data_IF_803434083107
#
_entry.id   IF_803434083107
#
_cell.length_a   1.000
_cell.length_b   1.000
_cell.length_c   1.000
_cell.angle_alpha   90.00
_cell.angle_beta   90.00
_cell.angle_gamma   90.00
#
_symmetry.space_group_name_H-M   'P 1'
#
loop_
_entity.id
_entity.type
_entity.pdbx_description
1 polymer ?
#
# COMPACT_ATOMS: atom_id res chain seq x y z
N UNK A 1 5.25 5.91 4.12
CA UNK A 1 5.44 7.12 3.00
C UNK A 1 4.40 6.88 1.61
N UNK A 2 3.66 7.58 1.60
CA UNK A 2 2.54 7.27 0.29
C UNK A 2 1.41 6.39 0.92
N UNK A 3 0.08 6.13 0.05
CA UNK A 3 -0.82 5.66 -0.05
C UNK A 3 -1.24 4.27 -1.06
N UNK A 4 -1.25 3.21 -0.56
CA UNK A 4 -2.07 2.08 -1.45
C UNK A 4 -3.28 2.46 -1.96
N UNK A 5 -3.55 2.95 -1.23
CA UNK A 5 -5.30 3.00 -1.80
C UNK A 5 -5.41 4.79 -1.29
N UNK A 6 -5.88 5.64 -2.26
CA UNK A 6 -6.17 7.29 -2.02
C UNK A 6 -7.58 7.70 -2.46
N UNK A 7 -8.52 7.46 -2.40
CA UNK A 7 -10.05 7.89 -2.93
C UNK A 7 -10.69 8.64 -2.50
N UNK A 8 -10.84 10.28 -2.61
CA UNK A 8 -11.39 11.05 -1.40
C UNK A 8 -13.04 10.64 -1.72
N UNK A 9 -13.07 10.85 -2.87
CA UNK A 9 -14.16 10.93 -3.54
C UNK A 9 -15.28 9.56 -2.95
N UNK A 10 -14.48 8.73 -2.85
CA UNK A 10 -15.54 7.42 -2.60
C UNK A 10 -15.16 7.14 -1.09
N UNK A 11 -14.47 7.92 -0.38
CA UNK A 11 -14.64 7.67 1.02
C UNK A 11 -16.41 8.04 1.68
N UNK A 12 -16.68 7.51 2.68
CA UNK A 12 -17.31 7.15 3.91
C UNK A 12 -16.89 8.01 4.79
N UNK A 13 -17.89 9.47 4.43
CA UNK A 13 -16.96 10.46 5.67
C UNK A 13 -17.60 10.21 6.92
N UNK A 14 -18.91 9.70 6.63
CA UNK A 14 -19.75 9.51 8.42
C UNK A 14 -19.49 8.78 8.85
N UNK A 15 -18.27 7.89 8.71
CA UNK A 15 -17.93 6.43 9.35
C UNK A 15 -16.29 6.28 9.16
N UNK A 16 -15.34 6.67 9.58
CA UNK A 16 -14.20 6.80 9.37
C UNK A 16 -13.98 4.65 9.68
N UNK A 17 -14.30 4.17 10.27
CA UNK A 17 -14.12 2.68 10.70
C UNK A 17 -14.56 1.89 10.21
N UNK A 18 -15.33 2.38 8.88
CA UNK A 18 -16.64 1.41 8.43
C UNK A 18 -15.67 0.03 7.79
N UNK A 19 -16.25 -0.94 7.33
CA UNK A 19 -15.40 -1.93 6.43
C UNK A 19 -14.47 -1.19 5.15
N UNK A 20 -13.71 -1.69 4.75
CA UNK A 20 -13.01 -1.33 3.62
C UNK A 20 -13.76 -1.66 2.62
N UNK A 21 -13.82 -1.25 1.63
CA UNK A 21 -14.62 -1.43 -0.15
C UNK A 21 -13.68 -3.01 -0.56
N UNK A 22 -14.52 -3.78 -1.00
CA UNK A 22 -13.80 -4.77 -1.65
C UNK A 22 -12.53 -4.34 -2.60
N UNK A 23 -12.94 -3.65 -3.50
CA UNK A 23 -12.01 -3.02 -4.46
C UNK A 23 -10.74 -2.60 -3.75
N UNK A 24 -10.84 -1.74 -2.14
CA UNK A 24 -10.02 -1.33 -1.44
C UNK A 24 -9.28 -2.19 -0.95
N UNK A 25 -9.37 -3.69 -0.16
CA UNK A 25 -9.21 -4.22 -0.07
C UNK A 25 -8.43 -5.31 -0.84
N UNK A 26 -9.16 -5.61 -1.70
CA UNK A 26 -8.01 -6.83 -3.14
C UNK A 26 -7.05 -5.36 -3.42
N UNK A 27 -6.87 -4.73 -3.63
CA UNK A 27 -6.08 -3.81 -4.42
C UNK A 27 -4.97 -3.29 -3.00
N UNK A 28 -5.09 -2.97 -1.74
CA UNK A 28 -4.19 -2.87 -0.58
C UNK A 28 -3.54 -4.38 -0.56
N UNK A 29 -4.11 -5.63 -0.93
CA UNK A 29 -3.75 -6.65 -0.13
C UNK A 29 -2.73 -7.17 -1.21
N UNK A 30 -3.04 -7.17 -2.83
CA UNK A 30 -2.34 -7.20 -3.56
C UNK A 30 -0.98 -6.30 -3.31
N UNK A 31 -0.88 -5.18 -3.51
CA UNK A 31 0.27 -4.19 -3.19
C UNK A 31 1.29 -4.58 -1.94
N UNK A 32 0.50 -5.34 -0.23
CA UNK A 32 1.51 -5.81 0.49
C UNK A 32 2.06 -7.09 -0.22
N UNK A 33 1.10 -7.57 -0.91
CA UNK A 33 1.86 -9.18 -0.96
C UNK A 33 3.05 -8.88 -1.93
N UNK A 34 3.24 -7.75 -3.19
CA UNK A 34 4.35 -7.75 -3.74
C UNK A 34 5.28 -7.14 -3.21
N UNK A 35 5.25 -6.44 -2.04
CA UNK A 35 6.00 -6.44 -1.24
C UNK A 35 6.87 -6.96 -0.34
N UNK A 36 5.89 -8.08 0.17
CA UNK A 36 6.49 -8.92 0.87
C UNK A 36 7.06 -10.12 0.23
N UNK A 37 6.63 -10.42 -1.15
CA UNK A 37 7.41 -11.24 -2.13
C UNK A 37 8.89 -10.45 -2.36
N UNK A 38 8.74 -8.95 -2.43
CA UNK A 38 9.77 -8.56 -3.25
C UNK A 38 10.04 -8.43 -4.67
N UNK A 39 8.57 -8.46 -5.00
CA UNK A 39 8.27 -8.49 -6.37
C UNK A 39 7.78 -6.68 -6.66
N UNK A 40 8.75 -5.74 -6.87
CA UNK A 40 8.41 -4.39 -6.71
C UNK A 40 8.33 -4.15 -8.45
N UNK A 41 7.87 -5.01 -9.03
CA UNK A 41 7.45 -4.78 -10.31
C UNK A 41 5.81 -4.75 -10.24
N UNK A 42 5.55 -5.42 -9.76
CA UNK A 42 3.44 -5.49 -9.50
C UNK A 42 3.32 -4.55 -8.88
N UNK A 43 3.86 -3.66 -8.23
CA UNK A 43 3.53 -2.16 -7.72
C UNK A 43 3.74 -1.02 -8.52
N UNK A 44 4.73 -1.10 -9.41
CA UNK A 44 4.90 -0.56 -10.54
C UNK A 44 3.92 -0.86 -11.30
N UNK A 45 3.26 -1.76 -11.62
CA UNK A 45 2.46 -2.29 -12.79
C UNK A 45 1.10 -2.24 -12.55
N UNK A 46 0.45 -1.96 -11.61
CA UNK A 46 -0.27 -1.28 -10.75
C UNK A 46 -1.85 -1.53 -11.41
N UNK A 47 -1.65 -0.80 -12.41
CA UNK A 47 -2.23 -0.71 -13.54
C UNK A 47 -2.78 -2.13 -13.88
N UNK A 48 -2.23 -2.87 -13.90
CA UNK A 48 -2.51 -4.13 -14.90
C UNK A 48 -3.61 -4.33 -13.92
N UNK A 49 -3.63 -4.37 -12.39
CA UNK A 49 -5.31 -4.43 -11.60
C UNK A 49 -6.13 -4.03 -11.98
N UNK A 50 -6.84 -3.35 -13.19
CA UNK A 50 -7.68 -3.20 -13.71
C UNK A 50 -8.66 -1.76 -12.83
N UNK A 51 -9.91 -2.22 -12.81
CA UNK A 51 -10.74 -1.60 -11.93
C UNK A 51 -10.64 -1.18 -10.52
N UNK A 52 -9.58 -2.04 -9.96
CA UNK A 52 -9.48 -2.02 -8.45
C UNK A 52 -8.57 -1.23 -8.10
N UNK A 53 -7.20 -0.77 -9.38
CA UNK A 53 -6.41 -0.20 -9.67
C UNK A 53 -6.97 1.41 -9.47
N UNK A 54 -7.50 1.27 -11.20
CA UNK A 54 -8.23 3.05 -10.81
C UNK A 54 -8.79 3.52 -9.72
N UNK A 55 -9.86 2.62 -8.97
CA UNK A 55 -10.17 2.99 -7.80
C UNK A 55 -9.81 3.58 -6.73
N UNK A 56 -8.61 2.57 -6.82
CA UNK A 56 -7.46 2.56 -5.82
C UNK A 56 -6.65 3.70 -5.84
N UNK A 57 -6.34 4.07 -6.75
CA UNK A 57 -5.13 5.11 -7.01
C UNK A 57 -6.01 6.00 -8.55
N UNK A 58 -7.02 6.80 -8.38
CA UNK A 58 -7.11 7.81 -9.31
C UNK A 58 -5.83 8.41 -10.34
N UNK A 59 -5.53 9.31 -8.93
CA UNK A 59 -4.27 9.88 -9.48
C UNK A 59 -3.10 9.09 -8.71
N UNK A 60 -2.06 9.11 -9.48
CA UNK A 60 -1.02 8.36 -8.63
C UNK A 60 0.10 9.28 -7.86
N UNK A 61 -0.36 10.54 -7.31
CA UNK A 61 0.22 11.68 -6.19
C UNK A 61 0.53 11.04 -5.51
N UNK A 62 -0.26 10.03 -4.85
CA UNK A 62 -0.55 9.62 -2.88
C UNK A 62 0.23 8.18 -3.40
N UNK A 63 0.69 8.04 -3.99
CA UNK A 63 0.85 6.10 -4.88
C UNK A 63 2.62 6.37 -4.66
N UNK A 64 2.58 7.00 -5.86
CA UNK A 64 4.28 7.77 -5.92
C UNK A 64 5.53 7.36 -4.91
N UNK A 65 5.05 7.80 -3.87
CA UNK A 65 6.31 8.03 -3.09
C UNK A 65 6.54 6.40 -2.01
N UNK A 66 5.37 5.66 -2.32
CA UNK A 66 5.67 3.81 -2.09
C UNK A 66 6.93 3.84 -2.79
N UNK A 67 6.36 3.96 -3.74
CA UNK A 67 7.65 3.27 -4.97
C UNK A 67 9.18 3.78 -4.97
N UNK A 68 9.17 4.84 -4.70
CA UNK A 68 10.33 5.57 -4.13
C UNK A 68 11.18 4.66 -2.89
N UNK A 69 9.87 4.39 -1.57
CA UNK A 69 10.14 3.91 -0.99
C UNK A 69 10.80 2.30 -1.36
N UNK A 70 10.27 1.63 -2.16
CA UNK A 70 10.43 0.28 -2.57
C UNK A 70 11.51 0.11 -3.60
N UNK A 71 11.92 1.49 -4.34
CA UNK A 71 13.63 1.28 -5.49
C UNK A 71 14.48 1.33 -3.99
N UNK A 72 14.18 2.30 -3.15
CA UNK A 72 15.41 2.04 -1.75
C UNK A 72 15.75 0.61 -1.50
N UNK A 73 15.30 -0.23 -1.70
CA UNK A 73 15.17 -1.68 -0.62
C UNK A 73 16.20 -2.27 -0.87
N UNK A 74 17.13 -2.47 0.10
CA UNK A 74 18.43 -3.33 0.21
C UNK A 74 17.96 -5.20 0.08
N UNK A 75 19.16 -5.74 -0.74
CA UNK A 75 18.96 -7.12 -0.42
C UNK A 75 18.56 -7.21 1.37
N UNK A 76 18.24 -8.07 1.33
CA UNK A 76 17.54 -8.78 2.97
C UNK A 76 17.16 -7.82 3.67
N UNK A 77 16.34 -6.43 3.25
CA UNK A 77 15.07 -5.56 4.35
C UNK A 77 14.24 -7.04 4.26
N UNK A 78 13.66 -6.44 5.50
CA UNK A 78 12.25 -7.11 5.66
C UNK A 78 11.15 -5.93 5.54
N UNK A 79 10.03 -5.91 5.19
CA UNK A 79 9.03 -4.96 5.07
C UNK A 79 8.24 -5.36 6.30
N UNK A 80 7.69 -4.53 7.26
CA UNK A 80 6.95 -4.37 8.39
C UNK A 80 5.58 -3.22 7.65
N UNK A 81 4.85 -3.61 8.29
CA UNK A 81 3.49 -2.81 8.37
C UNK A 81 2.93 -2.27 9.72
N UNK A 82 2.72 -1.15 9.89
CA UNK A 82 2.37 -0.44 10.90
C UNK A 82 1.93 0.97 11.16
N UNK A 83 0.85 1.38 10.77
CA UNK A 83 -0.30 0.77 10.85
C UNK A 83 -0.57 0.21 9.57
N UNK A 84 -1.31 -0.72 10.16
CA UNK A 84 -2.27 -1.26 9.05
C UNK A 84 -3.45 -1.42 8.57
N UNK A 85 -4.37 -0.63 8.37
CA UNK A 85 -5.86 -0.52 8.07
C UNK A 85 -6.03 0.46 6.98
N UNK A 86 -7.42 0.46 6.63
CA UNK A 86 -8.11 1.23 5.85
C UNK A 86 -9.12 2.34 6.58
N UNK A 87 -9.34 3.20 6.39
CA UNK A 87 -10.13 3.97 6.99
C UNK A 87 -10.96 4.77 5.81
N UNK A 88 -12.36 5.27 6.64
CA UNK A 88 -13.25 5.72 5.42
C UNK A 88 -13.54 4.66 4.36
N UNK A 89 -13.64 3.40 4.58
CA UNK A 89 -13.47 2.42 3.08
C UNK A 89 -12.58 2.49 2.08
N UNK A 90 -11.77 3.56 1.94
CA UNK A 90 -10.97 3.48 0.51
C UNK A 90 -9.62 4.74 0.94
N UNK A 91 -9.14 5.03 1.92
CA UNK A 91 -8.04 5.37 2.86
C UNK A 91 -7.02 4.70 3.13
N UNK A 92 -6.06 4.03 2.73
CA UNK A 92 -5.27 3.21 3.18
C UNK A 92 -4.61 4.06 4.32
N UNK A 93 -4.39 3.47 5.49
CA UNK A 93 -3.30 4.23 6.38
C UNK A 93 -2.15 3.13 6.63
N UNK A 94 -2.00 2.11 5.41
CA UNK A 94 -0.77 1.31 5.71
C UNK A 94 0.20 1.95 5.54
N UNK A 95 1.24 1.47 6.24
CA UNK A 95 2.96 1.81 6.27
C UNK A 95 3.23 0.81 6.08
N UNK A 96 4.52 1.13 5.32
CA UNK A 96 5.81 -0.08 5.37
C UNK A 96 6.72 0.63 5.62
N UNK A 97 7.67 -0.14 6.41
CA UNK A 97 9.07 -0.04 6.70
C UNK A 97 10.02 -1.32 6.57
N UNK A 98 10.97 -0.54 5.72
CA UNK A 98 11.65 -1.34 4.97
C UNK A 98 12.96 -1.63 5.94
N UNK A 99 13.51 -3.07 6.59
CA UNK A 99 14.72 -2.82 7.69
C UNK A 99 15.43 -3.83 7.45
N UNK A 100 16.84 -4.06 7.45
CA UNK A 100 17.82 -4.75 7.74
C UNK A 100 17.85 -5.65 9.02
N UNK A 101 17.55 -6.98 8.82
CA UNK A 101 17.62 -7.81 10.11
C UNK A 101 18.51 -7.16 10.78
N UNK A 102 18.01 -7.11 12.06
CA UNK A 102 19.51 -6.40 12.94
C UNK A 102 20.21 -7.78 13.58
N UNK A 103 21.05 -8.47 12.66
CA UNK A 103 21.76 -9.28 13.57
C UNK A 103 22.72 -9.12 14.41
N UNK A 104 23.11 -7.60 14.70
CA UNK A 104 23.98 -6.80 15.24
C UNK A 104 23.52 -7.15 17.01
N UNK A 105 22.12 -7.34 17.28
CA UNK A 105 21.65 -6.98 18.13
C UNK A 105 21.84 -8.41 18.40
N UNK A 106 22.77 -9.11 18.01
CA UNK A 106 23.41 -10.16 18.90
C UNK A 106 24.42 -9.95 19.36
#
# INVERSE_FOLDING_TARGET
TGNIVHNLPAMDWGDRNCAPYDWSQRFNDYIKTAIVEDAPQRAVDFESQGQDAKRSVPTPDHYWPLLYVLGARLPGDVPTFAPDHIEHGSLSMTSVTLSTPHLASA
#
